data_IF_380733140600
#
_entry.id   IF_380733140600
#
_cell.length_a   1.000
_cell.length_b   1.000
_cell.length_c   1.000
_cell.angle_alpha   90.00
_cell.angle_beta   90.00
_cell.angle_gamma   90.00
#
_symmetry.space_group_name_H-M   'P 1'
#
loop_
_entity.id
_entity.type
_entity.pdbx_description
1 polymer ?
#
# COMPACT_ATOMS: atom_id res chain seq x y z
N UNK A 1 3.05 -23.93 -0.99
CA UNK A 1 3.49 -23.05 -1.16
C UNK A 1 2.84 -22.87 -2.26
N UNK A 2 1.57 -21.89 -2.61
CA UNK A 2 1.81 -21.39 -4.08
C UNK A 2 1.35 -19.98 -3.81
N UNK A 3 2.41 -18.65 -3.63
CA UNK A 3 2.10 -17.42 -3.70
C UNK A 3 2.17 -17.35 -5.34
N UNK A 4 1.18 -17.80 -5.77
CA UNK A 4 0.60 -17.03 -7.56
C UNK A 4 0.46 -15.84 -7.10
N UNK A 5 0.53 -14.61 -6.68
CA UNK A 5 0.66 -12.99 -6.78
C UNK A 5 -0.24 -13.11 -7.98
N UNK A 6 -1.12 -13.18 -8.72
CA UNK A 6 -2.00 -12.67 -9.88
C UNK A 6 -1.36 -11.67 -10.72
N UNK A 7 -0.35 -11.52 -11.66
CA UNK A 7 -0.51 -10.40 -12.34
C UNK A 7 -1.34 -9.54 -11.80
N UNK A 8 -2.23 -9.44 -11.92
CA UNK A 8 -3.59 -8.20 -11.64
C UNK A 8 -3.34 -7.34 -9.97
N UNK A 9 -2.18 -8.50 -9.21
CA UNK A 9 -2.09 -7.91 -7.92
C UNK A 9 -1.05 -7.41 -7.73
N UNK A 10 -0.12 -7.86 -8.73
CA UNK A 10 1.47 -7.01 -9.03
C UNK A 10 0.90 -6.04 -9.64
N UNK A 11 -0.13 -5.52 -10.59
CA UNK A 11 -0.38 -4.68 -11.19
C UNK A 11 -0.92 -3.05 -10.37
N UNK A 12 -2.22 -3.96 -9.30
CA UNK A 12 -2.64 -3.15 -8.79
C UNK A 12 -1.82 -2.39 -7.54
N UNK A 13 -0.54 -3.05 -7.09
CA UNK A 13 0.17 -2.78 -6.00
C UNK A 13 1.24 -1.66 -6.93
N UNK A 14 1.39 -1.34 -8.29
CA UNK A 14 2.29 -0.60 -8.79
C UNK A 14 1.11 0.65 -9.32
N UNK A 15 0.19 0.31 -9.70
CA UNK A 15 -0.80 1.67 -9.91
C UNK A 15 -0.88 2.57 -8.50
N UNK A 16 -1.38 1.46 -7.05
CA UNK A 16 -1.60 2.35 -6.13
C UNK A 16 -0.42 3.34 -5.33
N UNK A 17 1.08 2.71 -5.79
CA UNK A 17 2.38 3.57 -5.49
C UNK A 17 2.35 4.18 -6.71
N UNK A 18 2.40 4.08 -7.69
CA UNK A 18 1.93 5.24 -8.61
C UNK A 18 1.12 6.69 -8.16
N UNK A 19 -0.11 5.83 -8.24
CA UNK A 19 -1.00 6.87 -7.68
C UNK A 19 -0.71 7.86 -6.22
N UNK A 20 0.13 7.66 -5.15
CA UNK A 20 0.68 7.60 -3.87
C UNK A 20 1.80 8.79 -4.25
N UNK A 21 2.56 8.72 -5.50
CA UNK A 21 3.75 9.23 -5.72
C UNK A 21 3.39 10.18 -6.54
N UNK A 22 2.09 10.42 -6.96
CA UNK A 22 1.27 11.77 -7.79
C UNK A 22 1.05 12.86 -6.83
N UNK A 23 0.73 12.13 -5.67
CA UNK A 23 0.36 13.12 -4.86
C UNK A 23 0.83 13.40 -3.78
N UNK A 24 2.32 12.91 -3.78
CA UNK A 24 3.71 12.84 -2.60
C UNK A 24 4.25 14.02 -3.78
N UNK A 25 4.74 13.73 -4.98
CA UNK A 25 4.91 14.98 -5.80
C UNK A 25 4.23 16.29 -5.79
N UNK A 26 3.17 16.00 -5.90
CA UNK A 26 2.28 17.36 -5.70
C UNK A 26 2.57 18.36 -4.60
N UNK A 27 2.38 17.32 -3.48
CA UNK A 27 2.68 18.01 -1.86
C UNK A 27 4.34 18.66 -2.37
N UNK A 28 5.23 17.64 -2.45
CA UNK A 28 6.44 18.16 -2.71
C UNK A 28 6.70 19.30 -3.15
N UNK A 29 6.04 20.03 -4.59
CA UNK A 29 6.04 20.57 -5.55
C UNK A 29 5.71 22.04 -4.55
N UNK A 30 4.49 21.87 -4.01
CA UNK A 30 3.57 22.91 -3.10
C UNK A 30 4.35 23.42 -1.55
N UNK A 31 4.49 22.38 -1.47
CA UNK A 31 5.39 22.63 -0.07
C UNK A 31 7.20 23.05 -0.40
N UNK A 32 7.76 22.65 -0.85
CA UNK A 32 8.80 22.41 -1.46
C UNK A 32 9.90 22.00 -0.65
N UNK A 33 9.03 20.66 -0.33
CA UNK A 33 10.05 19.89 0.78
C UNK A 33 11.40 19.04 -0.26
N UNK A 34 11.54 19.42 -1.42
CA UNK A 34 12.93 19.25 -1.99
C UNK A 34 13.18 17.63 -2.05
N UNK A 35 12.10 16.90 -2.38
CA UNK A 35 12.28 15.41 -1.78
C UNK A 35 12.40 14.55 -3.61
N UNK A 36 13.94 13.88 -3.23
CA UNK A 36 14.08 13.25 -4.94
C UNK A 36 12.63 12.21 -5.31
N UNK A 37 13.37 11.75 -6.50
CA UNK A 37 12.43 11.20 -6.78
C UNK A 37 12.03 10.03 -6.46
N UNK A 38 13.53 8.99 -5.97
CA UNK A 38 13.66 8.11 -5.09
C UNK A 38 13.22 8.08 -3.92
N UNK A 39 13.29 9.20 -2.78
CA UNK A 39 12.46 9.07 -1.64
C UNK A 39 10.88 9.26 -1.54
N UNK A 40 10.72 10.12 -2.73
CA UNK A 40 8.73 9.72 -3.08
C UNK A 40 8.44 9.10 -3.18
N UNK A 41 8.93 7.96 -3.99
CA UNK A 41 8.62 6.26 -4.61
C UNK A 41 9.55 5.59 -2.98
N UNK A 42 9.80 5.51 -2.29
CA UNK A 42 10.31 5.04 -0.83
C UNK A 42 9.29 5.29 -0.10
N UNK A 43 8.55 6.68 0.14
CA UNK A 43 7.72 6.84 0.79
C UNK A 43 6.17 5.97 0.46
N UNK A 44 6.13 6.35 -0.85
CA UNK A 44 5.11 5.73 -1.57
C UNK A 44 4.83 3.89 -0.52
N UNK A 45 6.13 3.07 -1.45
CA UNK A 45 5.93 2.25 -1.44
C UNK A 45 6.19 2.07 0.43
N UNK A 46 6.51 2.40 1.25
CA UNK A 46 6.36 2.11 2.67
C UNK A 46 4.87 2.58 3.46
N UNK A 47 4.10 3.11 2.47
CA UNK A 47 3.01 3.48 3.26
C UNK A 47 1.85 2.50 2.42
N UNK A 48 2.22 1.94 1.10
CA UNK A 48 1.82 0.59 0.67
C UNK A 48 1.63 -0.54 1.36
N UNK A 49 2.93 -1.08 1.97
CA UNK A 49 3.11 -1.66 2.95
C UNK A 49 2.72 -1.80 4.38
N UNK A 50 2.74 -0.57 4.79
CA UNK A 50 2.01 -0.25 6.27
C UNK A 50 0.53 -0.26 6.14
N UNK A 51 0.08 -0.26 4.93
CA UNK A 51 -1.39 -0.10 4.39
C UNK A 51 -1.61 -2.10 4.74
N UNK A 52 -1.12 -2.72 4.03
CA UNK A 52 -0.96 -3.81 3.32
C UNK A 52 -1.19 -4.67 4.99
N UNK A 53 0.01 -4.63 5.62
CA UNK A 53 -0.27 -5.19 7.23
C UNK A 53 -0.84 -4.75 8.24
N UNK A 54 -1.61 -3.50 8.08
CA UNK A 54 -2.82 -3.32 8.90
C UNK A 54 -4.17 -3.90 8.42
N UNK A 55 -4.10 -3.88 6.93
CA UNK A 55 -5.69 -4.82 6.79
C UNK A 55 -5.51 -6.45 6.94
N UNK A 56 -4.22 -6.78 6.77
CA UNK A 56 -4.25 -7.93 6.96
C UNK A 56 -4.64 -8.30 8.70
N UNK A 57 -4.05 -7.40 9.31
CA UNK A 57 -4.21 -7.52 10.72
C UNK A 57 -5.94 -7.44 11.08
N UNK A 58 -7.06 -6.18 10.09
CA UNK A 58 -7.72 -6.43 10.26
C UNK A 58 -8.74 -7.39 9.98
N UNK A 59 -8.19 -7.71 8.92
CA UNK A 59 -8.98 -9.06 8.13
C UNK A 59 -8.71 -10.34 9.03
N UNK A 60 -8.09 -10.56 9.44
CA UNK A 60 -7.68 -11.26 10.84
C UNK A 60 -8.22 -11.42 12.12
N UNK A 61 -8.32 -10.11 12.63
CA UNK A 61 -9.54 -9.75 13.78
C UNK A 61 -11.27 -10.38 13.45
N UNK A 62 -11.10 -9.66 12.34
CA UNK A 62 -12.27 -10.13 11.53
C UNK A 62 -12.98 -11.08 11.32
N UNK A 63 -11.81 -12.16 10.79
CA UNK A 63 -12.14 -13.70 10.65
C UNK A 63 -12.60 -14.21 12.20
N UNK A 64 -11.52 -13.66 12.96
CA UNK A 64 -11.86 -14.17 14.14
C UNK A 64 -13.40 -14.23 15.16
N UNK A 65 -13.61 -12.71 15.12
CA UNK A 65 -15.08 -12.31 15.35
C UNK A 65 -16.27 -12.85 14.77
N UNK A 66 -16.20 -13.83 13.29
CA UNK A 66 -17.24 -14.78 13.15
C UNK A 66 -17.46 -16.19 13.80
N UNK A 67 -18.52 -16.02 14.63
CA UNK A 67 -18.54 -16.82 15.40
C UNK A 67 -19.16 -18.48 14.66
N UNK A 68 -17.92 -19.41 14.90
CA UNK A 68 -18.13 -20.70 14.23
C UNK A 68 -19.74 -20.77 14.30
N UNK A 69 -20.05 -21.01 13.27
CA UNK A 69 -22.08 -21.24 13.13
C UNK A 69 -21.97 -22.81 13.10
N UNK A 70 -21.76 -23.51 14.78
CA UNK A 70 -22.18 -24.72 15.00
C UNK A 70 -23.99 -24.96 14.79
#
# INVERSE_FOLDING_TARGET
MNQTTSPAATGTTGAAIACLVAVISTANNHFGLNLSAQDQVSIAGGIVVAAHWVAEQYAAYVAAKKPKAS
#
